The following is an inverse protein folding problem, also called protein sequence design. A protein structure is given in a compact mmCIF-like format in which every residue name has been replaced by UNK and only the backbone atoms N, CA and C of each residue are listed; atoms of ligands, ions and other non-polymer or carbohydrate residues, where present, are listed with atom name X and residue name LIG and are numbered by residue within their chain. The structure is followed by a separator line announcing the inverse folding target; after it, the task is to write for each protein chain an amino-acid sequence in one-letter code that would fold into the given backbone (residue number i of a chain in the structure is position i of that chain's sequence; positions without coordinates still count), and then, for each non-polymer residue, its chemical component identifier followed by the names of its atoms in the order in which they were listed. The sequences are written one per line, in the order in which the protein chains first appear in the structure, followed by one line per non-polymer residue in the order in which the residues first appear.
data_IF_837412479985
#
_entry.id   IF_837412479985
#
_cell.length_a   1.000
_cell.length_b   1.000
_cell.length_c   1.000
_cell.angle_alpha   90.00
_cell.angle_beta   90.00
_cell.angle_gamma   90.00
#
_symmetry.space_group_name_H-M   'P 1'
#
loop_
_entity.id
_entity.type
_entity.pdbx_description
1 polymer ?
#
# COMPACT_ATOMS: atom_id res chain seq x y z
N UNK A 1 10.59 0.76 3.85
CA UNK A 1 9.49 0.19 3.65
C UNK A 1 9.80 -0.07 2.03
N UNK A 2 9.12 -1.55 1.72
CA UNK A 2 9.84 -2.32 1.08
C UNK A 2 8.05 -2.80 0.07
N UNK A 3 8.18 -2.30 -0.63
CA UNK A 3 6.69 -2.93 -1.90
C UNK A 3 7.07 -3.54 -2.64
N UNK A 4 6.29 -5.35 -2.51
CA UNK A 4 6.57 -6.43 -3.47
C UNK A 4 5.30 -7.14 -4.13
N UNK A 5 4.87 -6.22 -5.26
CA UNK A 5 3.81 -6.68 -6.09
C UNK A 5 3.17 -5.57 -5.48
N UNK A 6 1.74 -6.39 -5.10
CA UNK A 6 0.86 -5.78 -4.36
C UNK A 6 0.93 -5.73 -3.19
N UNK A 7 1.53 -6.77 -1.96
CA UNK A 7 2.58 -6.63 -0.88
C UNK A 7 3.24 -5.80 -0.42
N UNK A 8 3.40 -5.56 0.94
CA UNK A 8 4.49 -4.84 1.28
C UNK A 8 4.67 -4.70 3.07
N UNK A 9 6.34 -4.37 2.90
CA UNK A 9 6.71 -4.59 4.24
C UNK A 9 7.10 -2.94 4.72
N UNK A 10 6.78 -3.05 5.88
CA UNK A 10 7.50 -1.52 6.75
C UNK A 10 8.00 -2.21 8.02
N UNK A 11 9.49 -1.23 7.88
CA UNK A 11 10.19 -1.76 8.77
C UNK A 11 9.80 -0.07 9.99
N UNK A 12 9.42 -0.10 11.69
CA UNK A 12 8.63 1.08 12.16
C UNK A 12 9.36 0.96 13.30
N UNK A 13 9.38 1.96 14.13
CA UNK A 13 9.91 2.22 15.42
C UNK A 13 9.19 3.09 16.16
N UNK A 14 8.26 2.77 17.14
CA UNK A 14 7.68 3.19 17.88
C UNK A 14 8.28 4.24 18.99
N UNK A 15 7.98 5.08 19.88
CA UNK A 15 8.60 6.23 20.57
C UNK A 15 8.24 5.65 22.29
N UNK A 16 7.16 4.85 22.53
CA UNK A 16 7.04 4.38 23.55
C UNK A 16 8.14 3.27 23.34
N UNK A 17 8.68 2.78 22.75
CA UNK A 17 9.81 1.58 22.82
C UNK A 17 11.13 2.31 22.35
N UNK A 18 11.31 3.62 22.90
CA UNK A 18 12.38 3.80 23.09
C UNK A 18 13.38 4.14 24.37
N UNK A 19 14.31 3.64 24.45
CA UNK A 19 15.41 3.91 25.64
C UNK A 19 15.91 5.30 25.97
N UNK A 20 16.51 5.42 27.28
CA UNK A 20 17.38 5.78 27.43
C UNK A 20 18.98 5.71 26.65
N UNK A 21 19.06 6.56 25.21
CA UNK A 21 19.84 6.21 24.46
C UNK A 21 19.91 5.86 22.70
N UNK A 22 18.19 5.84 22.70
CA UNK A 22 18.01 5.72 21.40
C UNK A 22 16.75 4.85 21.38
N UNK A 23 16.62 4.44 20.00
CA UNK A 23 15.93 3.74 19.36
C UNK A 23 15.60 1.89 19.72
N UNK A 24 15.20 1.45 20.73
CA UNK A 24 15.81 0.13 21.22
C UNK A 24 15.01 -1.10 20.53
N UNK A 25 13.91 -0.91 19.11
CA UNK A 25 13.56 -1.90 18.88
C UNK A 25 12.89 -1.76 17.49
N UNK A 26 13.30 -2.50 15.96
CA UNK A 26 12.39 -1.92 15.07
C UNK A 26 11.30 -3.16 14.93
N UNK A 27 10.20 -2.90 14.25
CA UNK A 27 8.95 -3.84 14.25
C UNK A 27 8.79 -3.73 12.58
N UNK A 28 8.24 -5.05 12.18
CA UNK A 28 8.02 -5.20 10.61
C UNK A 28 6.21 -5.14 11.23
N UNK A 29 5.71 -4.56 9.91
CA UNK A 29 4.19 -4.65 9.51
C UNK A 29 3.99 -5.12 8.38
N UNK A 30 3.62 -6.17 8.47
CA UNK A 30 3.25 -6.73 7.03
C UNK A 30 2.06 -5.82 6.37
N UNK A 31 1.67 -5.58 4.77
CA UNK A 31 0.53 -5.12 4.48
C UNK A 31 0.10 -6.05 3.43
N UNK A 32 -0.94 -6.46 2.48
CA UNK A 32 -1.23 -7.04 1.25
C UNK A 32 -1.78 -6.05 0.39
N UNK A 33 -1.61 -4.52 0.98
CA UNK A 33 -1.82 -3.50 -0.09
C UNK A 33 -0.81 -2.66 -0.34
N UNK A 34 -0.03 -2.25 -1.67
CA UNK A 34 0.64 -1.29 -2.03
C UNK A 34 0.61 -0.13 -1.58
N UNK A 35 1.71 0.56 -2.20
CA UNK A 35 2.06 2.14 -2.01
C UNK A 35 2.65 2.55 -0.75
N UNK A 36 3.28 3.33 -0.12
CA UNK A 36 4.20 3.94 1.08
C UNK A 36 2.92 4.94 1.91
N UNK A 37 1.79 5.23 1.19
CA UNK A 37 1.08 5.87 1.79
C UNK A 37 -0.25 4.94 2.38
N UNK A 38 -0.27 3.81 2.22
CA UNK A 38 -0.96 2.69 2.79
C UNK A 38 -0.19 2.16 3.99
N UNK A 39 1.13 2.20 4.06
CA UNK A 39 1.66 1.80 5.50
C UNK A 39 1.68 2.69 6.12
N UNK A 40 1.56 4.32 5.97
CA UNK A 40 0.99 5.60 7.02
C UNK A 40 -0.08 5.37 7.89
N UNK A 41 -0.85 4.93 6.52
CA UNK A 41 -2.52 4.81 7.06
C UNK A 41 -2.68 3.78 8.21
N UNK A 42 -1.50 2.62 7.83
CA UNK A 42 -1.35 1.33 8.79
C UNK A 42 -0.49 1.87 10.11
N UNK A 43 -0.09 2.73 10.03
CA UNK A 43 0.71 3.14 11.11
C UNK A 43 0.19 3.88 11.98
N UNK A 44 -0.65 4.98 11.49
CA UNK A 44 -1.91 5.62 12.11
C UNK A 44 -3.18 5.06 12.67
N UNK A 45 -2.66 4.00 11.93
CA UNK A 45 -4.24 2.37 12.26
C UNK A 45 -3.11 2.10 14.22
N UNK A 46 -2.35 1.58 13.70
CA UNK A 46 -1.37 0.83 14.76
C UNK A 46 -1.47 1.75 15.84
N UNK A 47 -1.05 2.95 16.22
CA UNK A 47 -1.01 4.03 17.02
C UNK A 47 -2.29 4.49 17.82
N UNK A 48 -3.62 4.30 16.95
CA UNK A 48 -4.73 4.65 17.21
C UNK A 48 -5.40 3.21 18.14
N UNK A 49 -5.02 2.19 18.17
CA UNK A 49 -5.26 0.34 18.41
C UNK A 49 -4.71 0.77 19.97
N UNK A 50 -3.33 1.01 19.52
CA UNK A 50 -2.47 0.78 20.80
C UNK A 50 -2.66 1.78 21.82
N UNK A 51 -3.36 3.23 21.39
CA UNK A 51 -4.01 4.09 22.47
C UNK A 51 -5.32 3.65 23.13
N UNK A 52 -5.95 2.58 22.32
CA UNK A 52 -6.99 2.14 22.56
C UNK A 52 -7.08 0.85 23.45
N UNK A 53 -5.42 0.42 23.76
CA UNK A 53 -5.34 -0.47 24.85
C UNK A 53 -5.60 -2.00 24.17
N UNK A 54 -5.05 -2.10 23.34
CA UNK A 54 -4.88 -3.10 22.23
C UNK A 54 -3.40 -3.64 22.52
N UNK A 55 -2.68 -4.62 22.00
CA UNK A 55 -1.39 -5.27 22.02
C UNK A 55 -0.75 -4.91 21.05
N UNK A 56 0.19 -4.24 20.72
CA UNK A 56 1.13 -4.15 19.75
C UNK A 56 0.80 -5.22 18.80
N UNK A 57 0.86 -6.67 19.00
CA UNK A 57 1.30 -7.61 18.08
C UNK A 57 0.33 -8.18 17.71
N UNK A 58 -0.90 -8.07 18.35
CA UNK A 58 -2.01 -8.02 17.83
C UNK A 58 -2.47 -7.16 16.74
N UNK A 59 -2.40 -6.13 17.23
CA UNK A 59 -2.58 -5.01 15.70
C UNK A 59 -1.74 -5.37 14.34
N UNK A 60 -0.67 -5.64 14.60
CA UNK A 60 0.28 -6.21 13.46
C UNK A 60 0.33 -7.10 12.92
N UNK A 61 -0.37 -8.63 13.62
CA UNK A 61 -1.31 -9.35 13.05
C UNK A 61 -2.16 -9.25 12.41
N UNK A 62 -3.47 -8.34 12.83
CA UNK A 62 -4.54 -8.17 12.28
C UNK A 62 -4.32 -7.23 11.01
N UNK A 63 -3.06 -6.13 11.00
CA UNK A 63 -2.89 -5.47 9.64
C UNK A 63 -2.20 -6.29 8.67
N UNK A 64 -2.08 -7.50 8.65
CA UNK A 64 -1.15 -8.51 8.21
C UNK A 64 -2.18 -9.27 7.39
N UNK A 65 -3.41 -9.08 7.44
CA UNK A 65 -4.53 -9.63 7.45
C UNK A 65 -5.52 -8.92 6.53
N UNK A 66 -5.08 -8.05 6.48
CA UNK A 66 -5.87 -6.59 5.65
C UNK A 66 -5.76 -6.47 4.38
N UNK A 67 -6.97 -7.19 3.61
CA UNK A 67 -7.09 -7.00 2.16
C UNK A 67 -7.39 -6.05 1.57
N UNK A 68 -7.13 -5.04 1.83
CA UNK A 68 -7.45 -3.97 1.70
C UNK A 68 -9.40 -3.37 1.85
N UNK A 69 -9.56 -2.48 0.62
CA UNK A 69 -11.15 -1.96 0.48
C UNK A 69 -11.70 -1.57 -0.85
N UNK A 70 -12.77 -1.64 -1.13
CA UNK A 70 -12.85 -1.59 -2.70
C UNK A 70 -12.38 -0.45 -2.75
N UNK A 71 -12.53 -0.12 -4.40
CA UNK A 71 -12.11 0.80 -4.92
C UNK A 71 -10.82 1.57 -4.26
N UNK A 72 -9.78 0.73 -3.83
CA UNK A 72 -8.27 0.91 -3.14
C UNK A 72 -7.28 0.40 -3.42
N UNK A 73 -6.67 0.58 -4.81
CA UNK A 73 -5.87 -0.51 -5.78
C UNK A 73 -6.34 -1.72 -5.81
N UNK A 74 -7.84 -1.78 -5.83
CA UNK A 74 -8.25 -3.16 -6.07
C UNK A 74 -7.97 -4.24 -7.11
N UNK A 75 -7.73 -5.29 -7.00
CA UNK A 75 -7.30 -5.84 -8.44
C UNK A 75 -8.51 -6.60 -8.88
N UNK A 76 -8.78 -5.91 -9.43
CA UNK A 76 -10.66 -6.78 -10.37
C UNK A 76 -10.88 -7.72 -11.09
N UNK A 77 -9.59 -8.21 -11.52
CA UNK A 77 -9.33 -9.48 -11.99
C UNK A 77 -8.44 -9.43 -13.21
N UNK A 78 -8.40 -10.15 -13.92
CA UNK A 78 -6.71 -10.50 -14.90
C UNK A 78 -7.42 -11.68 -16.06
N UNK A 79 -6.74 -11.18 -17.11
CA UNK A 79 -6.95 -11.83 -18.61
C UNK A 79 -6.02 -11.50 -19.03
N UNK A 80 -5.39 -12.82 -20.08
CA UNK A 80 -4.99 -12.88 -21.08
C UNK A 80 -3.26 -11.72 -20.63
N UNK A 81 -2.63 -12.18 -19.74
CA UNK A 81 -1.55 -11.29 -18.69
C UNK A 81 -1.57 -9.77 -18.30
N UNK A 82 -3.22 -9.42 -18.44
CA UNK A 82 -3.37 -8.10 -18.29
C UNK A 82 -3.78 -8.31 -17.40
N UNK A 83 -3.60 -7.28 -15.87
CA UNK A 83 -3.90 -7.19 -14.80
C UNK A 83 -4.77 -5.93 -14.52
N UNK A 84 -5.96 -5.74 -14.18
CA UNK A 84 -7.46 -5.01 -13.75
C UNK A 84 -7.13 -4.05 -12.08
N UNK A 85 -7.03 -3.25 -12.38
CA UNK A 85 -7.24 -2.29 -11.12
C UNK A 85 -8.33 -1.05 -11.40
N UNK A 86 -9.19 -1.54 -9.69
CA UNK A 86 -10.09 -0.15 -9.52
C UNK A 86 -9.26 1.12 -8.37
N UNK A 87 -9.89 1.83 -8.88
CA UNK A 87 -9.06 3.00 -7.45
C UNK A 87 -10.11 4.35 -7.53
N UNK A 88 -10.36 4.92 -6.09
CA UNK A 88 -10.96 5.97 -5.96
C UNK A 88 -10.13 7.21 -6.46
N UNK A 89 -9.04 7.19 -6.47
CA UNK A 89 -8.14 8.44 -6.91
C UNK A 89 -8.73 9.77 -7.47
N UNK A 90 -9.01 11.01 -6.88
CA UNK A 90 -10.07 11.59 -7.84
C UNK A 90 -8.83 12.96 -8.01
N UNK A 91 -8.29 13.53 -6.28
CA UNK A 91 -7.26 14.26 -6.03
C UNK A 91 -6.30 14.08 -6.38
N UNK A 92 -5.30 15.22 -6.84
CA UNK A 92 -4.32 15.21 -7.11
C UNK A 92 -3.60 13.98 -6.75
N UNK A 93 -3.42 14.43 -5.36
CA UNK A 93 -2.50 13.52 -4.47
C UNK A 93 -2.85 12.38 -4.64
N UNK A 94 -3.89 11.55 -4.62
CA UNK A 94 -4.31 10.64 -4.19
C UNK A 94 -3.73 9.73 -5.85
N UNK A 95 -4.17 10.71 -6.63
CA UNK A 95 -4.05 9.85 -8.15
C UNK A 95 -2.36 9.71 -8.52
N UNK A 96 -1.56 10.84 -8.21
CA UNK A 96 0.11 10.40 -8.08
C UNK A 96 0.41 8.83 -6.97
N UNK A 97 -0.34 8.90 -5.94
CA UNK A 97 -0.12 7.94 -4.88
C UNK A 97 -0.07 6.31 -5.72
N UNK A 98 -1.41 6.52 -5.85
CA UNK A 98 -2.48 5.50 -6.99
C UNK A 98 -1.02 5.02 -8.46
N UNK A 99 -0.39 5.78 -8.74
CA UNK A 99 0.35 5.89 -10.30
C UNK A 99 1.45 5.31 -9.79
N UNK A 100 2.33 5.71 -8.91
CA UNK A 100 3.40 5.35 -8.03
C UNK A 100 3.36 3.64 -7.60
N UNK A 101 2.33 3.68 -6.85
CA UNK A 101 2.16 2.35 -6.85
C UNK A 101 1.81 0.88 -7.57
N UNK A 102 1.45 1.78 -8.48
CA UNK A 102 1.26 1.15 -9.80
C UNK A 102 3.02 0.45 -10.59
N UNK A 103 3.52 1.56 -10.41
CA UNK A 103 4.45 1.45 -11.55
C UNK A 103 5.60 0.37 -10.78
N UNK A 104 5.71 0.66 -9.38
CA UNK A 104 5.98 -0.60 -8.70
C UNK A 104 5.69 -1.83 -8.78
N UNK A 105 4.17 -1.69 -8.81
CA UNK A 105 4.05 -3.39 -9.49
C UNK A 105 3.99 -3.52 -10.82
N UNK A 106 4.75 -2.60 -11.87
CA UNK A 106 4.82 -3.19 -13.33
C UNK A 106 6.12 -3.78 -13.07
N UNK A 107 7.16 -3.14 -12.49
CA UNK A 107 8.39 -3.01 -12.27
C UNK A 107 8.95 -4.31 -11.54
N UNK A 108 8.09 -4.97 -10.69
CA UNK A 108 8.32 -5.73 -9.92
C UNK A 108 7.63 -7.21 -10.37
N UNK A 109 6.81 -7.37 -11.41
CA UNK A 109 6.31 -8.67 -11.99
C UNK A 109 6.72 -9.85 -12.34
N UNK A 110 7.09 -10.81 -11.34
CA UNK A 110 8.11 -11.91 -11.67
C UNK A 110 7.18 -12.91 -12.89
N UNK A 111 6.07 -13.16 -13.07
CA UNK A 111 5.75 -13.34 -14.33
C UNK A 111 6.55 -13.96 -15.89
N UNK A 112 7.73 -12.75 -16.32
CA UNK A 112 8.49 -12.87 -16.66
C UNK A 112 8.09 -13.62 -18.08
N UNK A 113 7.02 -13.26 -18.77
CA UNK A 113 7.16 -13.04 -19.96
C UNK A 113 8.58 -12.44 -20.30
N UNK A 114 9.74 -12.66 -20.78
CA UNK A 114 11.02 -12.04 -21.45
C UNK A 114 10.56 -11.94 -22.77
N UNK A 115 9.37 -11.53 -22.92
CA UNK A 115 8.91 -10.92 -24.27
C UNK A 115 8.37 -9.56 -24.07
N UNK A 116 8.41 -8.85 -23.26
CA UNK A 116 7.82 -7.63 -23.00
C UNK A 116 8.75 -6.74 -22.23
N UNK A 117 9.80 -6.69 -23.39
CA UNK A 117 10.88 -5.47 -22.69
C UNK A 117 9.12 -4.62 -23.11
N UNK A 118 9.27 -3.24 -21.91
CA UNK A 118 8.15 -2.26 -22.24
C UNK A 118 6.62 -2.61 -21.18
N UNK A 119 6.08 -3.18 -20.43
CA UNK A 119 5.35 -3.45 -20.05
C UNK A 119 4.34 -2.25 -19.37
N UNK A 120 3.26 -1.70 -19.74
CA UNK A 120 2.36 -0.42 -19.75
C UNK A 120 1.82 0.16 -19.09
N UNK A 121 2.42 0.87 -18.10
CA UNK A 121 0.80 1.76 -17.28
C UNK A 121 -0.19 2.15 -18.09
N UNK A 122 -1.28 1.63 -18.25
CA UNK A 122 -2.82 2.39 -18.47
C UNK A 122 -3.35 3.30 -17.55
N UNK A 123 -4.06 3.95 -17.36
CA UNK A 123 -4.87 4.60 -16.92
C UNK A 123 -6.13 4.93 -17.55
N UNK A 124 -7.34 4.59 -17.26
CA UNK A 124 -8.64 4.86 -17.59
C UNK A 124 -9.12 6.07 -16.44
N UNK A 125 -9.00 7.44 -16.33
CA UNK A 125 -9.78 8.52 -15.30
C UNK A 125 -10.75 8.96 -15.73
N UNK A 126 -11.53 9.32 -14.96
CA UNK A 126 -12.70 10.14 -15.20
C UNK A 126 -12.88 10.98 -13.61
N UNK A 127 -12.65 12.31 -14.34
CA UNK A 127 -12.65 13.59 -13.51
C UNK A 127 -13.94 13.14 -12.83
N UNK A 128 -13.79 13.94 -11.43
CA UNK A 128 -14.91 13.87 -10.90
C UNK A 128 -16.14 14.89 -10.74
N UNK A 129 -15.54 15.92 -10.30
CA UNK A 129 -16.84 17.56 -10.34
C UNK A 129 -16.49 18.30 -11.53
N UNK A 130 -17.20 18.80 -12.08
CA UNK A 130 -16.80 20.01 -12.96
C UNK A 130 -16.25 21.35 -12.32
N UNK A 131 -16.86 21.65 -11.02
CA UNK A 131 -16.03 22.38 -9.92
C UNK A 131 -14.79 22.12 -9.90
N UNK A 132 -14.01 21.02 -9.96
CA UNK A 132 -12.92 20.32 -9.59
C UNK A 132 -11.90 19.46 -10.72
N UNK A 133 -12.50 20.05 -11.79
CA UNK A 133 -12.07 19.62 -13.32
C UNK A 133 -10.95 20.74 -13.97
#
# INVERSE_FOLDING_TARGET
WEQHGIGAVAHIRLADEAAEGGWTAVRTMRLAVPGRHMALNALGAVLAATEAGASLDSVLDGLAGFDGVRRRFELVGSAAGVRVFDDYAHHPTEVRATLTAMRTVVEQDPTGHPAVTGARSIVVFQPHLYSRT
#
